data_IF_457885667681
#
_entry.id   IF_457885667681
#
_cell.length_a   1.000
_cell.length_b   1.000
_cell.length_c   1.000
_cell.angle_alpha   90.00
_cell.angle_beta   90.00
_cell.angle_gamma   90.00
#
_symmetry.space_group_name_H-M   'P 1'
#
loop_
_entity.id
_entity.type
_entity.pdbx_description
1 polymer ?
#
# COMPACT_ATOMS: atom_id res chain seq x y z
N UNK A 1 -12.98 58.44 -2.98
CA UNK A 1 -11.45 57.97 -2.51
C UNK A 1 -11.96 57.18 -1.42
N UNK A 2 -11.08 55.79 -1.72
CA UNK A 2 -11.36 53.92 -1.31
C UNK A 2 -11.14 54.16 0.22
N UNK A 3 -11.83 53.37 0.90
CA UNK A 3 -11.11 53.05 2.44
C UNK A 3 -10.41 52.09 2.53
N UNK A 4 -9.37 52.17 1.69
CA UNK A 4 -7.91 51.07 2.21
C UNK A 4 -8.05 50.70 3.27
N UNK A 5 -8.02 51.43 4.70
CA UNK A 5 -7.38 51.04 5.88
C UNK A 5 -8.85 49.58 6.75
N UNK A 6 -9.75 49.55 5.66
CA UNK A 6 -10.63 48.69 6.00
C UNK A 6 -10.30 47.38 4.99
N UNK A 7 -10.07 47.61 3.87
CA UNK A 7 -9.55 46.84 2.63
C UNK A 7 -8.43 45.86 3.16
N UNK A 8 -7.40 46.19 3.80
CA UNK A 8 -6.09 45.72 4.58
C UNK A 8 -6.39 44.89 5.93
N UNK A 9 -7.44 45.77 6.55
CA UNK A 9 -8.17 44.64 8.28
C UNK A 9 -8.45 43.54 7.04
N UNK A 10 -9.60 43.31 6.46
CA UNK A 10 -9.99 42.63 6.19
C UNK A 10 -9.29 41.30 5.16
N UNK A 11 -8.40 41.99 4.38
CA UNK A 11 -7.35 40.90 3.91
C UNK A 11 -6.55 40.12 4.21
N UNK A 12 -5.84 40.93 5.81
CA UNK A 12 -4.74 40.42 6.86
C UNK A 12 -6.06 39.11 7.33
N UNK A 13 -7.33 39.30 7.90
CA UNK A 13 -8.06 38.62 8.77
C UNK A 13 -8.88 37.18 7.74
N UNK A 14 -8.89 37.40 6.68
CA UNK A 14 -8.99 36.53 5.51
C UNK A 14 -7.67 36.00 4.62
N UNK A 15 -6.94 36.01 5.53
CA UNK A 15 -4.94 35.26 4.82
C UNK A 15 -5.30 34.43 6.56
N UNK A 16 -5.22 35.08 7.40
CA UNK A 16 -5.22 34.13 8.65
C UNK A 16 -6.10 33.12 8.96
N UNK A 17 -7.54 33.47 8.42
CA UNK A 17 -8.16 32.52 8.40
C UNK A 17 -7.69 31.48 8.16
N UNK A 18 -7.88 31.59 6.35
CA UNK A 18 -7.68 30.69 5.37
C UNK A 18 -6.17 29.69 5.50
N UNK A 19 -5.15 30.22 6.23
CA UNK A 19 -3.70 29.39 6.77
C UNK A 19 -4.38 28.65 7.76
N UNK A 20 -4.97 29.41 8.75
CA UNK A 20 -5.41 28.14 9.91
C UNK A 20 -6.04 26.99 9.60
N UNK A 21 -7.19 27.37 8.49
CA UNK A 21 -8.24 26.02 7.61
C UNK A 21 -7.13 24.89 7.18
N UNK A 22 -5.92 25.29 6.50
CA UNK A 22 -5.01 24.63 5.76
C UNK A 22 -4.23 23.62 7.12
N UNK A 23 -4.19 24.71 7.70
CA UNK A 23 -3.07 23.68 8.91
C UNK A 23 -3.91 22.83 9.74
N UNK A 24 -5.02 23.01 9.85
CA UNK A 24 -5.65 22.59 10.54
C UNK A 24 -6.50 21.16 9.63
N UNK A 25 -7.07 21.45 8.07
CA UNK A 25 -6.94 20.02 7.67
C UNK A 25 -5.46 19.21 7.55
N UNK A 26 -4.53 19.97 7.66
CA UNK A 26 -3.23 18.92 7.70
C UNK A 26 -3.16 18.29 8.90
N UNK A 27 -3.59 18.96 10.06
CA UNK A 27 -3.65 18.21 11.35
C UNK A 27 -4.68 17.13 11.70
N UNK A 28 -5.71 17.11 10.78
CA UNK A 28 -6.89 16.35 10.47
C UNK A 28 -6.19 14.62 9.57
N UNK A 29 -5.68 15.09 8.55
CA UNK A 29 -5.14 14.46 7.62
C UNK A 29 -4.02 13.38 8.06
N UNK A 30 -2.89 14.01 9.13
CA UNK A 30 -1.94 13.18 10.08
C UNK A 30 -2.88 12.17 10.69
N UNK A 31 -3.68 12.65 11.66
CA UNK A 31 -4.81 11.69 12.49
C UNK A 31 -4.90 10.92 12.50
N UNK A 32 -5.80 10.81 10.98
CA UNK A 32 -6.87 10.12 10.39
C UNK A 32 -5.86 8.97 9.36
N UNK A 33 -4.82 9.24 9.04
CA UNK A 33 -3.37 8.54 8.62
C UNK A 33 -3.20 7.69 9.83
N UNK A 34 -2.64 8.02 11.29
CA UNK A 34 -2.11 7.48 12.35
C UNK A 34 -3.07 6.65 12.72
N UNK A 35 -4.60 7.19 12.75
CA UNK A 35 -5.30 6.04 13.38
C UNK A 35 -5.80 4.84 12.15
N UNK A 36 -5.46 4.81 10.63
CA UNK A 36 -5.62 4.34 10.07
C UNK A 36 -4.70 2.77 9.97
N UNK A 37 -3.36 3.54 10.22
CA UNK A 37 -2.38 2.89 10.19
C UNK A 37 -2.68 2.07 11.60
N UNK A 38 -2.62 2.23 12.94
CA UNK A 38 -2.39 1.86 13.64
C UNK A 38 -4.31 0.45 13.86
N UNK A 39 -5.55 0.67 13.06
CA UNK A 39 -6.38 -0.03 13.10
C UNK A 39 -5.85 -1.32 12.48
N UNK A 40 -5.33 -1.21 11.02
CA UNK A 40 -4.78 -1.86 10.37
C UNK A 40 -3.51 -2.55 10.75
N UNK A 41 -3.46 -2.36 11.70
CA UNK A 41 -1.59 -2.94 12.67
C UNK A 41 -2.68 -3.91 13.47
N UNK A 42 -3.74 -3.73 14.22
CA UNK A 42 -4.49 -4.33 15.19
C UNK A 42 -5.19 -5.35 14.18
N UNK A 43 -5.39 -4.82 13.35
CA UNK A 43 -6.46 -5.83 12.21
C UNK A 43 -5.54 -7.30 11.62
N UNK A 44 -4.39 -7.01 11.14
CA UNK A 44 -3.42 -7.92 10.77
C UNK A 44 -2.88 -8.56 12.06
N UNK A 45 -2.39 -8.36 13.48
CA UNK A 45 -1.93 -9.20 14.59
C UNK A 45 -3.18 -9.78 14.92
N UNK A 46 -4.48 -9.60 14.92
CA UNK A 46 -5.84 -10.13 15.14
C UNK A 46 -5.71 -11.80 14.38
N UNK A 47 -5.94 -11.50 13.21
CA UNK A 47 -6.00 -12.39 11.59
C UNK A 47 -4.86 -12.95 11.85
N UNK A 48 -3.41 -12.62 11.98
CA UNK A 48 -2.38 -13.52 12.38
C UNK A 48 -2.34 -14.68 13.37
N UNK A 49 -3.04 -13.87 14.87
CA UNK A 49 -3.52 -15.09 15.62
C UNK A 49 -4.46 -15.64 15.54
N UNK A 50 -5.20 -15.53 14.51
CA UNK A 50 -6.10 -16.17 14.31
C UNK A 50 -5.82 -17.62 12.60
N UNK A 51 -4.62 -17.03 12.87
CA UNK A 51 -4.01 -18.24 11.69
C UNK A 51 -4.24 -18.29 10.24
N UNK A 52 -5.45 -16.98 9.84
CA UNK A 52 -5.57 -17.22 8.47
C UNK A 52 -4.89 -16.33 7.35
N UNK A 53 -3.43 -15.87 7.66
CA UNK A 53 -2.64 -15.39 7.06
C UNK A 53 -1.41 -16.43 6.70
N UNK A 54 -2.18 -17.15 5.42
CA UNK A 54 -1.33 -18.31 5.09
C UNK A 54 -0.69 -18.34 3.40
N UNK A 55 -0.42 -16.74 3.24
CA UNK A 55 0.40 -16.02 2.03
C UNK A 55 -0.65 -16.56 0.81
N UNK A 56 0.42 -16.86 0.09
CA UNK A 56 -0.35 -17.24 -1.53
C UNK A 56 -0.31 -18.78 -1.43
N UNK A 57 -1.42 -19.25 -1.74
CA UNK A 57 -1.29 -21.07 -1.91
C UNK A 57 -0.63 -21.36 -2.86
N UNK A 58 0.09 -22.40 -2.56
CA UNK A 58 1.22 -22.87 -3.39
C UNK A 58 0.80 -23.41 -4.61
N UNK A 59 0.99 -23.11 -6.19
CA UNK A 59 0.57 -23.48 -7.40
C UNK A 59 1.25 -25.40 -7.35
N UNK A 60 0.36 -26.35 -6.48
CA UNK A 60 0.35 -27.54 -6.90
C UNK A 60 0.91 -27.99 -7.91
N UNK A 61 0.33 -27.60 -9.40
CA UNK A 61 0.23 -28.56 -10.60
C UNK A 61 1.03 -27.64 -11.27
N UNK A 62 1.90 -26.11 -11.16
CA UNK A 62 2.95 -25.71 -11.44
C UNK A 62 4.30 -26.88 -10.59
N UNK A 63 4.01 -26.95 -9.65
CA UNK A 63 5.43 -27.69 -9.04
C UNK A 63 5.32 -29.19 -9.56
N UNK A 64 4.25 -29.48 -9.68
CA UNK A 64 4.63 -31.15 -10.37
C UNK A 64 5.27 -31.10 -11.54
N UNK A 65 4.42 -29.87 -12.57
CA UNK A 65 4.94 -29.95 -14.15
C UNK A 65 6.51 -29.74 -14.37
N UNK A 66 7.16 -28.74 -12.90
CA UNK A 66 8.12 -28.32 -13.22
C UNK A 66 9.08 -29.73 -12.78
N UNK A 67 8.53 -30.52 -11.47
CA UNK A 67 9.59 -31.85 -11.21
C UNK A 67 9.85 -32.37 -12.25
N UNK A 68 8.62 -32.75 -13.38
CA UNK A 68 8.27 -33.87 -14.05
C UNK A 68 9.48 -33.61 -15.08
N UNK A 69 9.38 -32.22 -15.69
CA UNK A 69 10.65 -31.58 -16.61
C UNK A 69 11.57 -31.76 -16.22
N UNK A 70 12.27 -31.28 -14.83
CA UNK A 70 13.73 -31.68 -14.22
C UNK A 70 13.86 -32.64 -14.36
N UNK A 71 13.19 -33.87 -13.33
CA UNK A 71 13.58 -35.58 -14.28
C UNK A 71 13.22 -35.97 -15.34
N UNK A 72 12.75 -35.28 -16.44
CA UNK A 72 13.04 -35.50 -17.93
C UNK A 72 14.52 -34.84 -18.38
N UNK A 73 15.34 -34.51 -17.04
CA UNK A 73 16.58 -34.13 -17.98
C UNK A 73 16.83 -32.44 -18.60
N UNK A 74 15.59 -32.00 -18.45
CA UNK A 74 15.40 -30.42 -19.15
C UNK A 74 16.44 -29.67 -17.93
N UNK A 75 17.07 -28.66 -18.36
CA UNK A 75 17.77 -27.59 -17.52
C UNK A 75 16.55 -26.58 -17.47
N UNK A 76 16.84 -26.04 -16.49
CA UNK A 76 16.21 -25.06 -15.74
C UNK A 76 15.63 -23.70 -16.45
N UNK A 77 16.26 -22.91 -18.12
CA UNK A 77 15.56 -22.56 -18.43
C UNK A 77 14.53 -23.15 -19.66
N UNK A 78 14.99 -24.04 -20.26
CA UNK A 78 14.05 -24.80 -20.68
C UNK A 78 12.49 -25.80 -20.00
N UNK A 79 13.28 -25.65 -18.84
CA UNK A 79 11.87 -26.20 -17.83
C UNK A 79 11.13 -24.96 -17.47
N UNK A 80 11.56 -23.77 -17.68
CA UNK A 80 10.65 -22.29 -17.61
C UNK A 80 10.06 -22.11 -18.27
N UNK A 81 10.86 -22.26 -19.95
CA UNK A 81 9.78 -22.01 -21.01
C UNK A 81 8.21 -22.56 -21.24
N UNK A 82 8.83 -23.90 -20.96
CA UNK A 82 7.63 -25.09 -20.69
C UNK A 82 6.47 -25.46 -19.63
N UNK A 83 6.74 -24.92 -18.61
CA UNK A 83 5.97 -24.86 -17.13
C UNK A 83 5.38 -23.57 -17.04
N UNK A 84 5.83 -22.68 -17.83
CA UNK A 84 5.70 -20.82 -17.77
C UNK A 84 5.55 -20.42 -16.45
N UNK A 85 6.88 -20.78 -15.69
CA UNK A 85 7.45 -20.55 -15.05
C UNK A 85 8.48 -19.11 -14.59
N UNK A 86 8.98 -18.31 -13.66
CA UNK A 86 9.93 -17.87 -14.19
C UNK A 86 11.06 -18.56 -13.57
N UNK A 87 12.38 -18.36 -14.17
CA UNK A 87 13.26 -19.12 -13.78
C UNK A 87 14.41 -18.81 -12.16
N UNK A 88 13.73 -17.98 -11.47
CA UNK A 88 14.03 -18.26 -9.83
C UNK A 88 12.32 -19.00 -9.55
N UNK A 89 11.28 -19.48 -10.60
CA UNK A 89 10.22 -20.28 -9.22
C UNK A 89 10.33 -21.52 -9.67
N UNK A 90 11.18 -21.78 -10.38
CA UNK A 90 11.15 -23.23 -11.13
C UNK A 90 11.97 -24.67 -10.49
#
# INVERSE_FOLDING_TARGET
MQDTKGDEFTSRMLGAINSMLVEMMAAIARKDYEQRRERQAQGIEKTKVAGKYQGRPVDEDLHRRVNELLKAGLGIRATARHASCSTTRC
#
